data_IF_691763672897
#
_entry.id   IF_691763672897
#
_cell.length_a   1.000
_cell.length_b   1.000
_cell.length_c   1.000
_cell.angle_alpha   90.00
_cell.angle_beta   90.00
_cell.angle_gamma   90.00
#
_symmetry.space_group_name_H-M   'P 1'
#
loop_
_entity.id
_entity.type
_entity.pdbx_description
1 polymer ?
#
# COMPACT_ATOMS: atom_id res chain seq x y z
N UNK A 1 -40.90 33.83 -4.89
CA UNK A 1 -40.07 33.60 -3.54
C UNK A 1 -38.78 32.97 -3.84
N UNK A 2 -37.56 33.74 -3.98
CA UNK A 2 -36.48 32.64 -3.78
C UNK A 2 -36.14 32.89 -2.47
N UNK A 3 -36.03 31.32 -1.79
CA UNK A 3 -35.62 31.02 -0.43
C UNK A 3 -33.97 31.00 -0.66
N UNK A 4 -32.93 32.02 0.04
CA UNK A 4 -32.08 32.42 0.38
C UNK A 4 -31.41 30.97 1.39
N UNK A 5 -30.69 30.03 0.47
CA UNK A 5 -30.23 29.00 1.51
C UNK A 5 -28.86 29.22 2.28
N UNK A 6 -29.32 29.40 3.71
CA UNK A 6 -28.52 30.06 4.66
C UNK A 6 -26.92 29.31 4.87
N UNK A 7 -26.23 30.05 4.22
CA UNK A 7 -24.76 30.12 4.71
C UNK A 7 -24.55 29.07 5.75
N UNK A 8 -24.59 28.77 6.66
CA UNK A 8 -24.26 27.80 7.71
C UNK A 8 -24.85 26.26 7.22
N UNK A 9 -25.56 25.98 6.24
CA UNK A 9 -25.82 24.64 5.63
C UNK A 9 -24.92 24.56 4.10
N UNK A 10 -24.49 25.07 3.87
CA UNK A 10 -23.18 25.03 2.78
C UNK A 10 -22.29 24.53 3.37
N UNK A 11 -21.46 25.40 5.16
CA UNK A 11 -20.75 24.99 5.44
C UNK A 11 -20.45 23.86 6.00
N UNK A 12 -21.45 23.39 6.70
CA UNK A 12 -21.81 21.74 6.95
C UNK A 12 -21.65 20.59 5.93
N UNK A 13 -22.32 20.52 5.18
CA UNK A 13 -22.23 20.00 3.86
C UNK A 13 -20.37 19.63 3.31
N UNK A 14 -20.01 21.10 3.53
CA UNK A 14 -18.53 21.23 2.93
C UNK A 14 -17.26 20.23 3.90
N UNK A 15 -17.77 20.27 5.53
CA UNK A 15 -17.12 19.52 6.42
C UNK A 15 -17.20 17.73 6.18
N UNK A 16 -18.16 17.14 5.61
CA UNK A 16 -18.72 16.22 5.40
C UNK A 16 -18.27 15.62 4.31
N UNK A 17 -17.84 16.18 3.18
CA UNK A 17 -17.18 15.26 2.33
C UNK A 17 -15.63 15.35 2.58
N UNK A 18 -14.78 16.12 3.38
CA UNK A 18 -13.62 15.94 3.57
C UNK A 18 -12.98 14.35 4.18
N UNK A 19 -14.10 13.53 4.81
CA UNK A 19 -13.53 13.18 5.78
C UNK A 19 -13.48 11.56 4.77
N UNK A 20 -13.91 11.18 3.40
CA UNK A 20 -13.22 9.97 2.90
C UNK A 20 -12.32 9.78 2.59
N UNK A 21 -10.95 10.33 1.94
CA UNK A 21 -10.01 9.91 1.74
C UNK A 21 -8.58 9.94 2.79
N UNK A 22 -8.91 9.39 4.12
CA UNK A 22 -7.95 9.04 4.35
C UNK A 22 -8.27 7.77 5.21
N UNK A 23 -7.60 6.53 4.44
CA UNK A 23 -7.39 5.40 4.99
C UNK A 23 -7.07 5.40 6.18
N UNK A 24 -7.57 5.03 7.74
CA UNK A 24 -7.16 5.07 8.62
C UNK A 24 -6.81 3.93 9.33
N UNK A 25 -6.31 3.15 10.05
CA UNK A 25 -5.33 2.28 11.15
C UNK A 25 -5.61 2.09 12.12
N UNK A 26 -5.71 1.14 12.84
CA UNK A 26 -5.28 0.96 14.24
C UNK A 26 -4.21 0.27 14.35
N UNK A 27 -2.71 1.25 14.79
CA UNK A 27 -1.32 0.42 15.14
C UNK A 27 -1.14 -0.53 16.36
N UNK A 28 -2.16 -0.53 16.83
CA UNK A 28 -2.01 -1.35 18.16
C UNK A 28 -2.52 -2.74 17.89
N UNK A 29 -3.50 -2.58 16.27
CA UNK A 29 -3.68 -4.48 16.02
C UNK A 29 -2.29 -4.68 15.31
N UNK A 30 -2.64 -6.16 14.74
CA UNK A 30 -1.91 -6.50 13.70
C UNK A 30 -2.46 -6.07 12.10
N UNK A 31 -1.74 -6.16 11.49
CA UNK A 31 -1.71 -5.35 9.72
C UNK A 31 -2.83 -6.04 9.66
N UNK A 32 -4.11 -5.61 9.19
CA UNK A 32 -5.03 -6.37 8.63
C UNK A 32 -4.93 -6.72 7.19
N UNK A 33 -5.32 -7.96 7.33
CA UNK A 33 -4.96 -8.70 5.68
C UNK A 33 -6.08 -9.57 5.17
N UNK A 34 -5.80 -9.79 3.41
CA UNK A 34 -6.50 -10.94 3.36
C UNK A 34 -6.15 -11.49 2.07
N UNK A 35 -5.67 -12.78 2.27
CA UNK A 35 -5.35 -13.50 1.28
C UNK A 35 -6.77 -14.18 0.13
N UNK A 36 -6.24 -14.04 -0.62
CA UNK A 36 -7.48 -14.52 -1.97
C UNK A 36 -6.43 -15.65 -2.87
N UNK A 37 -6.83 -17.18 -2.43
CA UNK A 37 -6.65 -18.12 -3.73
C UNK A 37 -6.13 -18.25 -4.75
N UNK A 38 -4.94 -18.85 -4.97
CA UNK A 38 -4.76 -18.83 -6.32
C UNK A 38 -5.81 -19.13 -7.47
N UNK A 39 -5.85 -19.34 -8.98
CA UNK A 39 -6.82 -20.11 -9.68
C UNK A 39 -6.47 -21.07 -9.86
N UNK A 40 -5.10 -21.25 -9.57
CA UNK A 40 -4.14 -22.66 -10.50
C UNK A 40 -3.65 -23.30 -8.91
N UNK A 41 -2.96 -24.16 -8.45
CA UNK A 41 -1.88 -24.75 -8.20
C UNK A 41 -1.13 -23.17 -7.68
N UNK A 42 -1.15 -23.08 -6.43
CA UNK A 42 -0.15 -21.79 -5.78
C UNK A 42 0.95 -21.97 -5.75
N UNK A 43 2.26 -20.93 -6.67
CA UNK A 43 3.29 -21.55 -6.30
C UNK A 43 4.16 -20.10 -5.86
N UNK A 44 3.09 -19.18 -6.03
CA UNK A 44 4.03 -17.38 -5.23
C UNK A 44 2.86 -17.08 -5.00
N UNK A 45 3.18 -15.90 -4.34
CA UNK A 45 2.66 -15.30 -2.99
C UNK A 45 2.85 -13.65 -3.66
N UNK A 46 2.13 -13.04 -3.93
CA UNK A 46 1.93 -11.49 -4.38
C UNK A 46 1.20 -10.59 -3.22
N UNK A 47 2.20 -9.68 -2.50
CA UNK A 47 1.84 -9.24 -0.87
C UNK A 47 1.36 -7.52 -1.66
N UNK A 48 -0.01 -7.18 -1.30
CA UNK A 48 -0.10 -6.03 -2.25
C UNK A 48 -0.15 -4.88 -0.50
N UNK A 49 0.73 -3.83 -1.09
CA UNK A 49 1.10 -2.23 -0.37
C UNK A 49 0.26 -1.78 -0.62
N UNK A 50 -1.03 -1.02 0.38
CA UNK A 50 -2.17 0.00 -0.17
C UNK A 50 -1.40 1.55 -0.57
N UNK A 51 -1.90 2.08 -1.12
CA UNK A 51 -1.97 3.43 -1.48
C UNK A 51 -2.29 4.62 -0.79
N UNK A 52 -1.96 5.78 -0.65
CA UNK A 52 -2.11 6.66 0.08
C UNK A 52 -3.81 6.76 0.18
N UNK A 53 -4.51 6.90 1.29
CA UNK A 53 -6.34 6.47 0.95
C UNK A 53 -6.71 5.68 0.90
N UNK A 54 -6.08 4.21 0.59
CA UNK A 54 -6.54 2.91 0.00
C UNK A 54 -6.45 2.49 2.01
N UNK A 55 -7.43 1.14 1.95
CA UNK A 55 -7.30 0.50 2.77
C UNK A 55 -7.88 -0.92 2.58
N UNK A 56 -7.61 -2.09 3.07
CA UNK A 56 -7.99 -3.20 2.70
C UNK A 56 -8.97 -3.41 2.19
N UNK A 57 -10.29 -3.04 2.09
CA UNK A 57 -11.89 -2.93 2.04
C UNK A 57 -11.57 -2.51 0.96
N UNK A 58 -10.84 -1.37 0.50
CA UNK A 58 -11.18 -0.72 -0.68
C UNK A 58 -10.29 -1.35 -1.98
N UNK A 59 -9.16 -2.52 -1.55
CA UNK A 59 -8.48 -3.14 -2.57
C UNK A 59 -9.08 -4.39 -3.13
N UNK A 60 -10.04 -5.12 -1.63
CA UNK A 60 -11.23 -6.08 -2.18
C UNK A 60 -11.77 -5.62 -2.59
N UNK A 61 -13.07 -4.31 -2.88
CA UNK A 61 -13.85 -3.58 -3.54
C UNK A 61 -13.51 -3.42 -5.22
N UNK A 62 -12.52 -3.03 -5.59
CA UNK A 62 -11.76 -3.13 -6.70
C UNK A 62 -10.95 -4.13 -7.57
N UNK A 63 -11.23 -5.35 -6.49
CA UNK A 63 -11.06 -6.55 -7.25
C UNK A 63 -9.38 -6.80 -7.51
N UNK A 64 -8.77 -5.65 -6.91
CA UNK A 64 -7.43 -6.28 -7.40
C UNK A 64 -6.71 -7.32 -7.65
N UNK A 65 -6.73 -8.54 -6.30
CA UNK A 65 -6.70 -9.85 -6.58
C UNK A 65 -6.78 -10.52 -7.93
N UNK A 66 -8.20 -10.38 -7.84
CA UNK A 66 -8.13 -10.09 -9.63
C UNK A 66 -7.68 -10.05 -11.02
N UNK A 67 -7.31 -8.78 -10.37
CA UNK A 67 -6.31 -8.30 -11.87
C UNK A 67 -5.04 -8.60 -11.63
N UNK A 68 -4.75 -9.18 -10.76
CA UNK A 68 -3.13 -9.90 -10.31
C UNK A 68 -3.04 -10.89 -11.02
N UNK A 69 -4.16 -12.00 -10.42
CA UNK A 69 -4.45 -13.01 -10.96
C UNK A 69 -5.00 -13.58 -13.10
N UNK A 70 -5.18 -12.50 -13.38
CA UNK A 70 -5.38 -12.57 -15.13
C UNK A 70 -4.17 -12.85 -15.67
N UNK A 71 -2.88 -12.43 -14.93
CA UNK A 71 -1.61 -12.18 -14.99
C UNK A 71 -0.58 -13.40 -14.84
N UNK A 72 -1.52 -13.59 -13.09
CA UNK A 72 -0.76 -14.97 -12.95
C UNK A 72 -1.77 -15.74 -11.96
N UNK A 73 -2.43 -16.61 -12.82
CA UNK A 73 -3.02 -17.23 -12.26
C UNK A 73 -2.50 -18.37 -10.87
N UNK A 74 -1.49 -18.45 -11.01
CA UNK A 74 -1.23 -19.31 -9.87
C UNK A 74 -0.93 -18.64 -8.38
N UNK A 75 -0.67 -17.49 -8.60
CA UNK A 75 -0.40 -16.23 -7.37
C UNK A 75 -1.16 -15.93 -6.16
N UNK A 76 -1.04 -16.81 -4.91
CA UNK A 76 -1.79 -16.66 -3.90
C UNK A 76 -1.68 -14.79 -3.62
N UNK A 77 -2.82 -13.93 -3.70
CA UNK A 77 -2.57 -12.41 -3.50
C UNK A 77 -3.21 -12.52 -1.84
N UNK A 78 -1.94 -11.80 -0.92
CA UNK A 78 -1.93 -11.33 0.02
C UNK A 78 -2.40 -9.99 0.00
N UNK A 79 -3.68 -9.19 0.08
CA UNK A 79 -3.99 -7.50 0.43
C UNK A 79 -3.67 -7.60 1.62
N UNK A 80 -3.01 -6.09 2.07
CA UNK A 80 -2.89 -5.58 3.59
C UNK A 80 -3.54 -4.22 3.66
N UNK A 81 -3.72 -3.84 4.66
CA UNK A 81 -4.39 -2.92 5.13
C UNK A 81 -3.11 -1.72 6.04
N UNK A 82 -2.17 -2.01 5.09
CA UNK A 82 -0.80 -1.10 5.75
C UNK A 82 -0.59 0.19 5.29
N UNK A 83 -1.44 1.01 5.67
CA UNK A 83 -2.38 2.41 6.05
C UNK A 83 -1.14 3.24 6.09
N UNK A 84 -1.16 4.69 5.70
CA UNK A 84 -0.60 5.89 6.89
C UNK A 84 -0.12 5.94 7.63
N UNK A 85 -1.19 5.18 8.78
CA UNK A 85 -0.66 5.12 10.15
C UNK A 85 0.11 4.78 10.61
N UNK A 86 -0.13 3.31 9.95
CA UNK A 86 1.48 2.27 9.94
C UNK A 86 2.88 3.09 9.56
N UNK A 87 3.24 3.95 8.71
CA UNK A 87 4.20 4.17 8.64
C UNK A 87 4.41 5.58 8.64
N UNK A 88 3.49 6.37 9.83
CA UNK A 88 3.67 6.97 10.80
C UNK A 88 4.03 7.04 12.20
N UNK A 89 3.77 5.78 12.35
CA UNK A 89 4.14 4.68 13.75
C UNK A 89 5.77 4.83 13.74
N UNK A 90 6.72 4.45 12.45
CA UNK A 90 7.97 4.09 11.80
C UNK A 90 8.48 2.73 12.34
N UNK A 91 7.38 1.90 12.16
CA UNK A 91 7.54 0.92 12.27
C UNK A 91 7.11 -0.25 11.21
N UNK A 92 6.24 0.25 10.26
CA UNK A 92 5.53 -0.18 9.43
C UNK A 92 6.64 -1.52 8.22
N UNK A 93 8.03 -1.40 8.16
CA UNK A 93 8.77 -2.27 7.25
C UNK A 93 9.09 -3.46 8.17
N UNK A 94 9.08 -3.23 9.81
CA UNK A 94 9.71 -4.16 10.19
C UNK A 94 8.20 -5.45 11.25
N UNK A 95 6.95 -4.48 11.30
CA UNK A 95 5.95 -4.80 11.36
C UNK A 95 5.63 -5.76 9.78
N UNK A 96 5.88 -5.37 8.42
CA UNK A 96 5.02 -6.08 7.44
C UNK A 96 6.09 -7.17 7.29
N UNK A 97 7.59 -7.22 7.75
CA UNK A 97 8.35 -8.44 7.89
C UNK A 97 7.61 -9.66 8.73
N UNK A 98 7.58 -8.96 10.28
CA UNK A 98 7.14 -9.69 11.16
C UNK A 98 5.81 -10.31 11.00
N UNK A 99 4.57 -9.86 10.42
CA UNK A 99 3.24 -10.27 10.53
C UNK A 99 2.97 -10.39 8.82
N UNK A 100 3.28 -10.60 7.90
CA UNK A 100 3.28 -10.63 6.90
C UNK A 100 4.06 -11.59 5.76
N UNK A 101 5.07 -11.06 5.86
CA UNK A 101 6.22 -11.57 4.73
C UNK A 101 6.65 -12.88 5.55
N UNK A 102 7.38 -13.06 6.65
CA UNK A 102 7.61 -14.37 7.36
C UNK A 102 6.34 -15.31 7.38
N UNK A 103 5.54 -15.41 7.68
CA UNK A 103 4.21 -16.12 7.58
C UNK A 103 3.56 -16.29 6.44
N UNK A 104 3.93 -15.79 5.48
CA UNK A 104 3.48 -15.98 3.87
C UNK A 104 4.81 -16.95 3.10
N UNK A 105 6.01 -16.55 3.83
CA UNK A 105 7.21 -17.71 3.33
C UNK A 105 7.13 -19.08 4.52
N UNK A 106 6.55 -19.15 5.41
CA UNK A 106 6.81 -20.43 6.05
C UNK A 106 5.42 -20.92 5.11
N UNK A 107 4.53 -20.36 4.50
CA UNK A 107 3.86 -21.67 3.53
C UNK A 107 4.31 -22.04 2.48
N UNK A 108 5.82 -21.61 2.13
CA UNK A 108 6.33 -22.39 0.95
C UNK A 108 6.66 -22.06 -0.48
N UNK A 109 6.00 -21.01 -0.75
CA UNK A 109 5.47 -20.42 -1.73
C UNK A 109 7.01 -20.35 -2.46
N UNK A 110 7.35 -20.86 -3.98
CA UNK A 110 8.53 -20.58 -4.67
C UNK A 110 9.24 -19.10 -4.50
N UNK A 111 8.24 -18.25 -4.99
CA UNK A 111 8.54 -16.94 -5.21
C UNK A 111 7.28 -15.75 -4.07
N UNK A 112 8.10 -15.04 -3.92
CA UNK A 112 7.41 -13.91 -2.76
C UNK A 112 7.52 -12.65 -3.73
N UNK A 113 6.35 -11.63 -3.63
CA UNK A 113 6.76 -10.73 -4.66
C UNK A 113 5.95 -9.69 -3.49
N UNK A 114 6.65 -8.33 -3.67
CA UNK A 114 6.07 -7.08 -3.19
C UNK A 114 5.44 -6.52 -4.31
N UNK A 115 4.40 -5.68 -4.36
CA UNK A 115 3.24 -4.95 -5.04
C UNK A 115 3.03 -3.60 -4.73
N UNK A 116 3.68 -2.38 -4.84
CA UNK A 116 3.50 -1.45 -3.83
C UNK A 116 3.01 -0.53 -4.87
N UNK A 117 2.04 -0.09 -4.37
CA UNK A 117 0.89 1.78 -5.10
C UNK A 117 1.53 2.73 -4.13
N UNK A 118 1.93 3.86 -5.06
CA UNK A 118 2.08 5.19 -4.64
C UNK A 118 3.42 4.98 -3.10
N UNK A 119 2.38 5.25 -2.16
CA UNK A 119 2.52 5.12 -0.61
C UNK A 119 3.05 3.87 -0.18
N UNK A 120 2.56 2.35 -0.80
CA UNK A 120 2.65 1.45 -0.82
C UNK A 120 4.23 0.56 -1.56
N UNK A 121 4.24 1.69 -2.89
CA UNK A 121 5.53 1.92 -3.73
C UNK A 121 6.86 1.98 -3.12
N UNK A 122 6.35 3.10 -1.81
CA UNK A 122 7.71 3.57 -0.76
C UNK A 122 7.83 2.55 -0.02
N UNK A 123 6.66 1.97 0.50
CA UNK A 123 7.15 1.06 1.42
C UNK A 123 7.66 0.11 0.54
N UNK A 124 7.71 -0.52 -0.11
CA UNK A 124 7.96 -1.82 -0.48
C UNK A 124 9.64 -1.68 -1.11
N UNK A 125 10.17 -0.50 -1.67
CA UNK A 125 11.42 0.16 -1.73
C UNK A 125 12.22 0.36 -0.20
N UNK A 126 11.46 0.67 1.02
CA UNK A 126 11.71 0.48 2.34
C UNK A 126 12.11 -0.65 2.91
N UNK A 127 11.03 -1.83 2.47
CA UNK A 127 11.25 -2.80 3.21
C UNK A 127 12.52 -3.77 2.46
N UNK A 128 12.70 -3.70 0.74
CA UNK A 128 14.14 -4.53 0.71
C UNK A 128 15.04 -3.45 0.97
N UNK A 129 15.30 -2.13 1.66
CA UNK A 129 16.41 -1.88 1.71
C UNK A 129 16.48 -2.50 3.11
N UNK A 130 15.74 -2.38 4.22
CA UNK A 130 16.29 -3.36 5.39
C UNK A 130 16.08 -4.99 5.44
N UNK A 131 15.13 -5.21 4.37
CA UNK A 131 15.40 -6.59 4.81
C UNK A 131 15.50 -7.23 3.35
N UNK A 132 16.70 -7.06 3.03
CA UNK A 132 17.39 -7.16 1.47
C UNK A 132 17.72 -9.25 1.19
N UNK A 133 16.40 -9.54 0.00
CA UNK A 133 16.70 -10.65 -0.42
C UNK A 133 15.41 -11.12 0.29
N UNK A 134 14.82 -10.83 1.23
CA UNK A 134 13.51 -11.45 2.04
C UNK A 134 12.07 -11.56 0.80
N UNK A 135 12.82 -10.40 -0.48
CA UNK A 135 11.09 -11.29 -1.20
C UNK A 135 12.01 -11.65 -2.52
N UNK A 136 11.55 -12.17 -3.55
CA UNK A 136 12.33 -12.31 -4.39
C UNK A 136 12.05 -11.47 -5.98
N UNK A 137 10.74 -10.29 -5.14
CA UNK A 137 10.52 -8.97 -6.65
C UNK A 137 9.99 -8.00 -5.80
N UNK A 138 9.61 -7.01 -6.52
CA UNK A 138 9.02 -5.86 -5.99
C UNK A 138 8.46 -5.61 -7.50
N UNK A 139 7.47 -4.82 -7.60
CA UNK A 139 6.03 -4.34 -8.70
C UNK A 139 6.18 -2.51 -7.89
N UNK A 140 6.26 -1.92 -8.65
CA UNK A 140 6.38 -0.33 -8.24
C UNK A 140 5.14 0.18 -9.31
N UNK A 141 3.54 0.79 -8.44
CA UNK A 141 2.86 1.54 -9.24
C UNK A 141 2.89 2.87 -8.91
N UNK A 142 3.26 3.81 -9.53
CA UNK A 142 3.47 5.04 -9.09
C UNK A 142 4.07 5.79 -7.90
N UNK A 143 5.28 4.73 -7.51
CA UNK A 143 5.49 5.16 -5.78
C UNK A 143 5.99 6.36 -5.84
N UNK A 144 5.60 6.87 -4.53
CA UNK A 144 6.15 7.67 -3.70
C UNK A 144 7.52 8.33 -3.25
N UNK A 145 8.60 9.05 -3.66
CA UNK A 145 9.40 9.23 -3.99
C UNK A 145 10.08 10.38 -3.10
N UNK A 146 9.30 11.19 -2.34
CA UNK A 146 9.14 12.27 -1.94
C UNK A 146 8.83 13.70 -2.51
N UNK A 147 8.58 14.58 -1.89
CA UNK A 147 7.86 15.58 -1.95
C UNK A 147 8.83 16.28 -3.03
N UNK A 148 7.85 17.28 -3.90
CA UNK A 148 8.14 18.11 -5.04
C UNK A 148 9.61 18.87 -4.89
N UNK A 149 9.70 19.28 -3.75
CA UNK A 149 10.78 19.97 -3.12
C UNK A 149 12.34 19.10 -3.07
N UNK A 150 12.10 18.12 -2.41
CA UNK A 150 13.07 17.13 -2.65
C UNK A 150 13.50 16.51 -3.81
N UNK A 151 12.45 16.25 -4.90
CA UNK A 151 13.19 16.45 -6.01
C UNK A 151 13.45 17.14 -7.17
N UNK A 152 13.07 18.41 -6.79
CA UNK A 152 14.12 19.28 -6.92
C UNK A 152 15.62 19.58 -6.67
N UNK A 153 15.88 19.50 -5.56
CA UNK A 153 17.26 19.64 -5.02
C UNK A 153 17.62 18.38 -5.48
N UNK A 154 17.38 17.57 -5.80
CA UNK A 154 17.99 16.28 -6.63
C UNK A 154 18.24 16.27 -7.73
N UNK A 155 17.30 17.00 -8.27
CA UNK A 155 17.93 17.50 -10.24
C UNK A 155 18.51 19.00 -9.70
N UNK A 156 18.92 19.85 -8.86
CA UNK A 156 19.82 20.64 -8.62
C UNK A 156 20.96 20.81 -8.02
N UNK A 157 21.40 19.13 -7.29
CA UNK A 157 22.80 18.37 -7.15
C UNK A 157 23.16 17.90 -8.50
N UNK A 158 22.41 17.59 -9.71
CA UNK A 158 23.05 16.91 -11.16
C UNK A 158 22.29 15.93 -11.01
N UNK A 159 21.32 15.24 -10.37
CA UNK A 159 20.75 13.78 -10.03
C UNK A 159 21.43 13.28 -8.52
N UNK A 160 20.62 11.96 -8.54
CA UNK A 160 20.76 11.35 -7.39
C UNK A 160 21.71 11.18 -6.74
N UNK A 161 23.08 10.43 -7.74
CA UNK A 161 24.30 10.68 -7.40
C UNK A 161 25.31 10.72 -6.88
N UNK A 162 24.40 12.80 -7.11
CA UNK A 162 25.49 13.97 -6.73
C UNK A 162 24.38 14.23 -5.84
N UNK A 163 23.35 14.20 -5.36
CA UNK A 163 22.70 14.81 -4.37
C UNK A 163 23.04 14.29 -2.86
#
# INVERSE_FOLDING_TARGET
>A
MAKTIPHVMLCVLLVLGLGGCAAGGDVTRPIPTARIAARSAADRAVIVLPGRGDNLDSLQRRNLAGVIQRYWPDADVILTGLTLPFYRQGRATARLHEEVVVPTRERGYREIWLLGISLGGMGAILYEHEHPGEVDGIVLLSPYLGEAALQDEIRNAGGLAKW
#
